data_IF_271258456888
#
_entry.id   IF_271258456888
#
_cell.length_a   1.000
_cell.length_b   1.000
_cell.length_c   1.000
_cell.angle_alpha   90.00
_cell.angle_beta   90.00
_cell.angle_gamma   90.00
#
_symmetry.space_group_name_H-M   'P 1'
#
loop_
_entity.id
_entity.type
_entity.pdbx_description
1 polymer ?
#
# COMPACT_ATOMS: atom_id res chain seq x y z
N UNK A 1 8.24 -8.36 5.02
CA UNK A 1 8.59 -8.38 4.19
C UNK A 1 8.84 -6.82 3.42
N UNK A 2 8.73 -5.82 4.43
CA UNK A 2 8.88 -4.15 4.13
C UNK A 2 10.02 -4.01 4.38
N UNK A 3 11.62 -4.16 3.68
CA UNK A 3 12.73 -3.82 4.36
C UNK A 3 13.18 -3.25 3.32
N UNK A 4 14.13 -2.14 4.03
CA UNK A 4 14.92 -1.47 3.87
C UNK A 4 16.43 -2.16 2.26
N UNK A 5 16.40 -1.93 1.36
CA UNK A 5 17.39 -2.89 0.27
C UNK A 5 18.56 -3.40 1.15
N UNK A 6 19.02 -4.39 1.01
CA UNK A 6 19.82 -5.25 1.77
C UNK A 6 20.00 -5.83 2.99
N UNK A 7 18.68 -4.93 3.66
CA UNK A 7 18.28 -5.90 5.31
C UNK A 7 17.88 -6.85 4.81
N UNK A 8 17.76 -7.79 6.01
CA UNK A 8 17.51 -8.87 6.47
C UNK A 8 16.75 -8.96 6.93
N UNK A 9 15.18 -9.82 6.51
CA UNK A 9 13.99 -10.00 6.86
C UNK A 9 13.88 -11.62 7.75
N UNK A 10 12.31 -11.91 8.33
CA UNK A 10 12.18 -13.38 8.51
C UNK A 10 10.44 -13.45 8.00
N UNK A 11 10.47 -14.51 8.26
CA UNK A 11 9.17 -15.17 8.25
C UNK A 11 9.38 -16.14 9.21
N UNK A 12 8.37 -15.68 10.00
CA UNK A 12 8.09 -16.00 11.42
C UNK A 12 6.65 -17.47 11.75
N UNK A 13 7.01 -18.69 12.01
CA UNK A 13 5.99 -19.75 11.98
C UNK A 13 5.35 -20.43 13.20
N UNK A 14 4.40 -20.35 13.50
CA UNK A 14 3.39 -20.74 14.21
C UNK A 14 3.37 -19.63 15.92
N UNK A 15 4.10 -18.43 15.52
CA UNK A 15 3.90 -17.74 16.70
C UNK A 15 4.40 -16.63 16.07
N UNK A 16 3.73 -15.46 17.08
CA UNK A 16 3.64 -13.96 16.82
C UNK A 16 5.00 -13.35 16.96
N UNK A 17 5.91 -12.47 16.87
CA UNK A 17 7.27 -12.32 17.21
C UNK A 17 6.93 -11.03 17.83
N UNK A 18 6.20 -10.68 18.62
CA UNK A 18 6.14 -9.01 19.28
C UNK A 18 7.61 -7.59 19.25
N UNK A 19 8.73 -8.41 19.05
CA UNK A 19 9.47 -7.39 18.94
C UNK A 19 9.83 -6.72 17.34
N UNK A 20 8.54 -7.52 16.41
CA UNK A 20 9.04 -6.91 14.88
C UNK A 20 7.32 -6.13 14.54
N UNK A 21 6.84 -5.26 15.99
CA UNK A 21 5.75 -4.67 15.31
C UNK A 21 5.72 -3.97 17.07
N UNK A 22 5.45 -2.71 16.89
CA UNK A 22 4.46 -1.90 18.11
C UNK A 22 3.07 -1.42 17.97
N UNK A 23 2.53 -1.20 19.02
CA UNK A 23 0.90 -0.92 19.65
C UNK A 23 0.33 -2.63 19.09
N UNK A 24 -1.19 -2.47 18.92
CA UNK A 24 -1.55 -3.28 19.13
C UNK A 24 -2.11 -4.00 17.37
N UNK A 25 -1.95 -5.28 17.07
CA UNK A 25 -2.36 -5.91 16.10
C UNK A 25 -3.50 -6.28 15.67
N UNK A 26 -3.91 -5.08 14.04
CA UNK A 26 -5.72 -5.60 13.50
C UNK A 26 -5.94 -6.84 12.56
N UNK A 27 -6.41 -7.42 13.29
CA UNK A 27 -7.50 -8.58 12.82
C UNK A 27 -8.27 -8.27 11.57
N UNK A 28 -8.33 -9.04 10.98
CA UNK A 28 -9.28 -8.56 9.63
C UNK A 28 -9.69 -10.00 8.77
N UNK A 29 -11.21 -10.56 8.31
CA UNK A 29 -10.77 -11.71 8.03
C UNK A 29 -10.05 -11.95 6.59
N UNK A 30 -9.87 -13.79 6.57
CA UNK A 30 -9.15 -13.84 5.68
C UNK A 30 -10.41 -14.87 4.07
N UNK A 31 -10.85 -14.35 3.42
CA UNK A 31 -11.22 -15.59 2.29
C UNK A 31 -10.19 -16.29 1.50
N UNK A 32 -9.99 -17.26 1.91
CA UNK A 32 -9.13 -18.31 1.45
C UNK A 32 -9.38 -19.29 -0.08
N UNK A 33 -11.18 -18.67 -0.06
CA UNK A 33 -11.51 -19.70 -1.41
C UNK A 33 -10.38 -19.50 -2.74
N UNK A 34 -9.78 -18.27 -2.82
CA UNK A 34 -9.31 -17.92 -4.00
C UNK A 34 -7.23 -19.13 -3.93
N UNK A 35 -7.43 -19.21 -3.16
CA UNK A 35 -5.69 -20.13 -2.41
C UNK A 35 -4.95 -18.57 -2.19
N UNK A 36 -5.17 -17.30 -2.02
CA UNK A 36 -4.65 -16.13 -1.61
C UNK A 36 -4.89 -15.63 -0.09
N UNK A 37 -4.09 -15.14 0.53
CA UNK A 37 -4.41 -14.41 1.64
C UNK A 37 -5.10 -12.94 1.48
N UNK A 38 -6.96 -13.10 0.64
CA UNK A 38 -6.93 -12.40 0.23
C UNK A 38 -8.18 -11.45 1.59
N UNK A 39 -8.25 -10.14 1.70
CA UNK A 39 -9.21 -10.10 2.59
C UNK A 39 -9.48 -8.09 1.86
N UNK A 40 -10.37 -8.13 2.95
CA UNK A 40 -11.13 -6.51 2.69
C UNK A 40 -10.28 -5.30 3.03
N UNK A 41 -9.66 -4.33 2.07
CA UNK A 41 -9.43 -3.06 2.73
C UNK A 41 -11.07 -1.92 2.62
N UNK A 42 -11.29 -1.30 3.74
CA UNK A 42 -11.85 -0.41 3.92
C UNK A 42 -12.58 0.68 3.14
N UNK A 43 -10.90 1.22 2.66
CA UNK A 43 -10.47 2.52 1.57
C UNK A 43 -8.93 2.56 1.76
N UNK A 44 -9.37 4.16 1.42
CA UNK A 44 -7.68 4.61 1.31
C UNK A 44 -7.64 6.57 1.88
N UNK A 45 -6.34 6.55 2.00
CA UNK A 45 -6.36 8.24 2.45
C UNK A 45 -4.75 8.47 1.44
N UNK A 46 -4.64 9.62 0.81
CA UNK A 46 -3.48 10.44 0.26
C UNK A 46 -3.35 11.04 0.94
N UNK A 47 -2.47 11.32 1.42
CA UNK A 47 -1.95 12.85 2.25
C UNK A 47 -2.78 12.54 3.30
N UNK A 48 -2.64 13.82 3.52
CA UNK A 48 -3.71 14.17 4.67
C UNK A 48 -5.12 14.70 4.25
N UNK A 49 -5.12 14.46 3.15
CA UNK A 49 -6.63 14.33 2.44
C UNK A 49 -7.67 13.60 3.47
N UNK A 50 -9.05 13.74 2.98
CA UNK A 50 -10.22 12.79 4.14
C UNK A 50 -10.00 11.47 3.30
N UNK A 51 -10.42 10.46 4.18
CA UNK A 51 -10.28 9.17 4.21
C UNK A 51 -11.48 9.12 2.99
N UNK A 52 -11.41 8.22 2.22
CA UNK A 52 -11.99 8.06 1.02
C UNK A 52 -12.81 6.41 1.60
N UNK A 53 -13.53 6.02 1.91
CA UNK A 53 -15.00 4.84 2.25
C UNK A 53 -14.69 4.40 1.10
N UNK A 54 -14.36 3.18 -0.06
CA UNK A 54 -14.70 2.79 -0.51
C UNK A 54 -13.86 1.35 -0.53
N UNK A 55 -14.79 0.53 0.11
CA UNK A 55 -13.92 -1.16 0.00
C UNK A 55 -13.20 -1.65 -1.50
N UNK A 56 -12.55 -2.21 -1.03
CA UNK A 56 -12.26 -3.48 -2.51
C UNK A 56 -11.22 -4.63 -1.82
N UNK A 57 -11.10 -5.47 -2.26
CA UNK A 57 -10.27 -7.00 -2.21
C UNK A 57 -9.05 -6.60 -2.62
N UNK A 58 -8.37 -7.22 -1.99
CA UNK A 58 -6.92 -6.96 -1.36
C UNK A 58 -6.40 -8.82 -1.15
N UNK A 59 -4.84 -8.82 -1.51
CA UNK A 59 -4.23 -9.79 -0.85
C UNK A 59 -2.67 -9.47 -0.66
N UNK A 60 -2.68 -9.77 0.61
CA UNK A 60 -1.45 -9.59 1.33
C UNK A 60 -0.36 -10.91 0.35
N UNK A 61 0.80 -10.15 -0.49
CA UNK A 61 1.83 -10.37 -1.55
C UNK A 61 2.89 -10.14 -1.26
N UNK A 62 3.88 -11.05 -0.40
CA UNK A 62 5.07 -10.97 -0.24
C UNK A 62 5.81 -11.02 -1.52
N UNK A 63 5.47 -11.47 -2.64
CA UNK A 63 6.16 -11.97 -4.21
C UNK A 63 6.25 -10.63 -4.97
N UNK A 64 5.70 -9.43 -4.61
CA UNK A 64 5.52 -8.48 -6.00
C UNK A 64 5.82 -7.11 -5.01
N UNK A 65 6.86 -6.29 -5.84
CA UNK A 65 7.64 -5.30 -4.99
C UNK A 65 6.69 -3.83 -5.33
N UNK A 66 5.42 -4.45 -6.75
CA UNK A 66 4.46 -2.89 -6.19
C UNK A 66 3.43 -3.16 -5.32
N UNK A 67 2.74 -1.97 -5.26
CA UNK A 67 1.37 -1.86 -4.90
C UNK A 67 0.34 -1.66 -5.61
N UNK A 68 -0.67 -2.91 -6.29
CA UNK A 68 -1.46 -2.78 -7.46
C UNK A 68 -2.63 -2.23 -6.71
N UNK A 69 -3.50 -1.08 -7.35
CA UNK A 69 -4.57 -0.58 -6.45
C UNK A 69 -5.59 -0.26 -7.49
N UNK A 70 -7.08 -0.29 -7.69
CA UNK A 70 -7.90 -0.15 -8.00
C UNK A 70 -7.65 1.30 -9.06
N UNK A 71 -7.68 1.73 -10.53
CA UNK A 71 -7.52 2.45 -11.02
C UNK A 71 -8.31 3.74 -10.74
N UNK A 72 -9.07 3.94 -9.95
CA UNK A 72 -9.50 4.83 -9.35
C UNK A 72 -8.71 5.79 -8.23
N UNK A 73 -8.04 5.02 -7.75
CA UNK A 73 -7.13 5.23 -6.46
C UNK A 73 -5.78 5.44 -6.93
N UNK A 74 -5.40 4.75 -8.05
CA UNK A 74 -3.98 5.16 -9.02
C UNK A 74 -4.39 6.69 -9.26
N UNK A 75 -5.81 7.05 -9.90
CA UNK A 75 -6.14 8.02 -10.37
C UNK A 75 -6.11 9.62 -9.47
N UNK A 76 -6.42 9.40 -8.56
CA UNK A 76 -7.12 9.90 -7.55
C UNK A 76 -5.52 10.52 -6.75
N UNK A 77 -4.36 9.49 -7.16
CA UNK A 77 -3.33 9.34 -6.12
C UNK A 77 -2.49 10.45 -7.14
N UNK A 78 -2.22 9.90 -8.19
CA UNK A 78 -1.58 11.20 -8.98
C UNK A 78 -2.13 12.30 -9.45
N UNK A 79 -3.42 12.66 -8.98
CA UNK A 79 -3.60 13.32 -9.42
C UNK A 79 -3.29 15.11 -8.30
N UNK A 80 -2.90 14.42 -7.06
CA UNK A 80 -2.28 15.33 -6.12
C UNK A 80 -0.31 15.42 -6.11
N UNK A 81 -0.19 14.79 -7.61
CA UNK A 81 1.33 14.89 -7.76
C UNK A 81 1.59 15.77 -8.78
N UNK A 82 1.73 17.05 -8.47
CA UNK A 82 1.85 18.38 -9.71
C UNK A 82 3.02 17.52 -10.41
N UNK A 83 2.77 17.87 -11.34
CA UNK A 83 3.53 17.39 -13.09
C UNK A 83 3.28 16.19 -13.54
N UNK A 84 2.95 15.39 -13.10
CA UNK A 84 2.41 13.97 -13.27
C UNK A 84 1.27 13.67 -14.48
N UNK A 85 1.45 12.42 -15.17
CA UNK A 85 0.84 12.16 -16.01
C UNK A 85 0.85 10.85 -16.62
N UNK A 86 -0.35 10.69 -17.14
CA UNK A 86 -0.01 8.65 -17.89
C UNK A 86 0.67 9.20 -18.79
N UNK A 87 1.49 8.52 -19.38
CA UNK A 87 2.62 7.81 -20.60
C UNK A 87 2.43 6.80 -21.13
N UNK A 88 1.81 6.66 -22.57
CA UNK A 88 1.06 5.61 -22.70
C UNK A 88 2.52 4.54 -23.29
N UNK A 89 3.42 5.74 -23.92
CA UNK A 89 5.01 4.69 -23.90
C UNK A 89 5.60 4.00 -23.06
N UNK A 90 5.43 4.84 -21.58
CA UNK A 90 6.36 4.12 -20.56
C UNK A 90 5.20 2.78 -19.89
N UNK A 91 3.97 3.30 -20.42
CA UNK A 91 2.52 2.44 -19.72
C UNK A 91 2.49 2.82 -18.34
N UNK A 92 2.35 3.51 -18.16
CA UNK A 92 2.25 4.39 -16.42
C UNK A 92 2.55 5.67 -15.95
N UNK A 93 2.12 5.88 -14.89
CA UNK A 93 2.30 7.21 -14.51
C UNK A 93 3.52 7.92 -14.21
N UNK A 94 4.40 9.14 -15.27
CA UNK A 94 5.49 9.33 -14.77
C UNK A 94 4.91 10.84 -13.95
N UNK A 95 6.33 11.34 -13.48
CA UNK A 95 6.21 12.59 -13.02
C UNK A 95 7.39 13.47 -12.80
N UNK A 96 7.90 14.50 -12.70
CA UNK A 96 9.21 15.30 -12.33
C UNK A 96 10.01 14.47 -10.86
N UNK A 97 11.13 14.29 -11.35
CA UNK A 97 12.00 13.73 -10.09
C UNK A 97 12.09 14.31 -8.79
N UNK A 98 11.72 15.51 -8.91
CA UNK A 98 11.60 16.59 -7.66
C UNK A 98 10.52 17.07 -6.92
N UNK A 99 9.02 16.36 -7.21
CA UNK A 99 8.12 15.95 -6.64
C UNK A 99 8.09 15.40 -5.59
N UNK A 100 7.41 15.84 -4.59
CA UNK A 100 6.95 15.42 -3.39
C UNK A 100 6.25 14.48 -3.78
N UNK A 101 6.00 13.39 -3.32
CA UNK A 101 5.40 12.37 -3.25
C UNK A 101 3.91 12.68 -2.22
N UNK A 102 2.90 12.55 -2.09
CA UNK A 102 2.32 12.20 -0.53
C UNK A 102 2.12 10.65 -0.15
N UNK A 103 2.21 10.59 0.88
CA UNK A 103 1.74 9.12 1.54
C UNK A 103 0.63 8.45 1.51
N UNK A 104 0.64 6.80 0.93
CA UNK A 104 -0.77 6.39 0.53
C UNK A 104 -1.18 5.74 2.01
N UNK A 105 -1.97 5.96 2.46
CA UNK A 105 -2.65 5.34 3.68
C UNK A 105 -4.00 3.99 3.30
N UNK A 106 -3.13 2.64 3.61
CA UNK A 106 -4.92 1.78 3.48
C UNK A 106 -5.30 1.46 4.48
N UNK A 107 -6.56 1.96 4.57
CA UNK A 107 -7.30 1.53 5.63
C UNK A 107 -7.58 -0.12 5.60
N UNK A 108 -7.48 -0.69 6.79
CA UNK A 108 -8.11 -1.84 7.37
C UNK A 108 -8.89 -2.26 8.39
N UNK A 109 -9.92 -2.44 8.71
CA UNK A 109 -10.28 -2.76 9.89
C UNK A 109 -10.04 -1.48 10.70
N UNK A 110 -10.85 -0.40 10.00
CA UNK A 110 -11.06 0.90 10.80
C UNK A 110 -8.97 1.60 11.11
N UNK A 111 -8.05 0.52 10.97
CA UNK A 111 -6.96 1.32 11.00
C UNK A 111 -6.14 1.71 9.85
N UNK A 112 -5.21 2.64 9.90
CA UNK A 112 -4.58 3.10 8.59
C UNK A 112 -3.56 2.23 8.73
N UNK A 113 -2.74 1.97 7.58
CA UNK A 113 -1.07 1.47 7.60
C UNK A 113 -0.84 2.43 6.30
N UNK A 114 0.47 3.09 6.72
CA UNK A 114 0.80 4.28 6.05
C UNK A 114 2.34 3.59 5.24
N UNK A 115 2.09 3.87 3.79
CA UNK A 115 3.41 3.51 2.84
C UNK A 115 3.69 4.52 2.27
N UNK A 116 4.97 4.68 2.71
CA UNK A 116 5.66 5.88 2.85
C UNK A 116 6.56 6.17 1.27
N UNK A 117 5.90 6.78 0.52
CA UNK A 117 6.15 7.17 -1.12
C UNK A 117 7.40 7.83 -1.18
N UNK A 118 8.33 7.07 -1.57
CA UNK A 118 9.73 8.33 -1.64
C UNK A 118 10.52 8.17 -3.06
N UNK A 119 10.87 8.93 -3.66
CA UNK A 119 11.74 9.15 -4.68
C UNK A 119 13.09 8.68 -4.26
N UNK A 120 13.51 7.56 -4.57
CA UNK A 120 14.96 6.23 -4.73
C UNK A 120 15.77 7.14 -5.90
N UNK A 121 16.50 8.27 -5.71
CA UNK A 121 17.59 8.58 -6.77
C UNK A 121 18.71 7.66 -6.82
#
# INVERSE_FOLDING_TARGET
ANLKKGAPGTYDFGYIDSSKYSGKITYVDVNSASGFWQFTADGYQIGSSSTVSSSFVAIADTGTTLMYLPSSSVTAYWAQVTGSGYDKNQGGYTFPCSSTLPDFNLVVGGNKFTVVCIVSS
#
